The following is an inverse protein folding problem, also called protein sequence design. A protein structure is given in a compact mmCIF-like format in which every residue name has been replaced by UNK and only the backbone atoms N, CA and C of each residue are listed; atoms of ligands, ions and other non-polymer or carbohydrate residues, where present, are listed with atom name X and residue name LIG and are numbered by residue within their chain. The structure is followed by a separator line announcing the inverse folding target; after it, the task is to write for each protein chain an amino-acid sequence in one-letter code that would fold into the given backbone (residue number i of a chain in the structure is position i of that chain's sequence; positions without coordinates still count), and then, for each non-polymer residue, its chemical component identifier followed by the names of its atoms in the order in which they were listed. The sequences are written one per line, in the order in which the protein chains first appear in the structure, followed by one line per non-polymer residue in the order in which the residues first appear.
data_IF_617469721703
#
_entry.id   IF_617469721703
#
_cell.length_a   1.000
_cell.length_b   1.000
_cell.length_c   1.000
_cell.angle_alpha   90.00
_cell.angle_beta   90.00
_cell.angle_gamma   90.00
#
_symmetry.space_group_name_H-M   'P 1'
#
loop_
_entity.id
_entity.type
_entity.pdbx_description
1 polymer ?
#
# COMPACT_ATOMS: atom_id res chain seq x y z
N UNK A 1 7.13 3.34 -10.69
CA UNK A 1 8.35 2.90 -9.32
C UNK A 1 7.79 3.06 -8.09
N UNK A 2 7.58 1.57 -7.91
CA UNK A 2 7.07 0.99 -6.47
C UNK A 2 7.85 1.02 -5.60
N UNK A 3 7.86 1.67 -4.39
CA UNK A 3 8.72 1.36 -3.11
C UNK A 3 7.66 0.88 -1.90
N UNK A 4 8.41 0.35 -1.10
CA UNK A 4 7.81 -0.01 0.51
C UNK A 4 7.47 1.71 1.31
N UNK A 5 6.42 1.44 1.49
CA UNK A 5 5.39 3.25 1.35
C UNK A 5 4.29 2.71 2.20
N UNK A 6 3.37 3.73 2.35
CA UNK A 6 1.85 4.17 2.18
C UNK A 6 1.74 4.46 1.15
N UNK A 7 0.39 4.09 0.55
CA UNK A 7 -0.30 4.56 -0.68
C UNK A 7 -1.89 4.97 -0.51
N UNK A 8 -2.06 5.71 -1.29
CA UNK A 8 -4.00 5.86 -1.76
C UNK A 8 -4.10 4.77 -2.97
N UNK A 9 -4.63 3.96 -2.52
CA UNK A 9 -5.07 3.25 -3.43
C UNK A 9 -6.79 2.74 -3.69
N UNK A 10 -6.59 2.56 -4.98
CA UNK A 10 -8.09 2.56 -5.71
C UNK A 10 -8.12 0.75 -5.43
N UNK A 11 -9.28 0.94 -4.67
CA UNK A 11 -10.15 -0.20 -4.91
C UNK A 11 -11.52 -0.30 -5.25
N UNK A 12 -11.85 -0.85 -6.11
CA UNK A 12 -13.54 -0.75 -6.43
C UNK A 12 -13.93 0.86 -7.48
N UNK A 13 -14.65 1.26 -5.99
CA UNK A 13 -15.11 2.72 -6.17
C UNK A 13 -14.49 3.70 -5.04
N UNK A 14 -13.93 2.89 -4.61
CA UNK A 14 -13.16 3.62 -2.59
C UNK A 14 -11.74 3.44 -3.23
N UNK A 15 -11.31 4.76 -2.33
CA UNK A 15 -9.77 5.29 -2.27
C UNK A 15 -9.68 4.60 -1.00
N UNK A 16 -8.88 3.79 -0.88
CA UNK A 16 -8.24 3.29 0.58
C UNK A 16 -6.97 3.76 0.77
N UNK A 17 -6.42 3.57 1.85
CA UNK A 17 -4.70 4.57 2.26
C UNK A 17 -4.34 2.58 2.93
N UNK A 18 -3.54 2.56 2.70
CA UNK A 18 -2.56 1.12 2.73
C UNK A 18 -1.63 1.34 2.62
N UNK A 19 -0.84 0.30 3.68
CA UNK A 19 1.04 0.11 3.39
C UNK A 19 1.25 -1.25 2.87
N UNK A 20 2.17 -0.60 1.68
CA UNK A 20 2.67 -1.07 0.47
C UNK A 20 3.85 -2.10 0.74
N UNK A 21 4.17 -3.40 0.74
CA UNK A 21 5.44 -4.06 1.10
C UNK A 21 5.60 -4.47 -0.20
N UNK A 22 7.16 -4.30 -0.61
CA UNK A 22 7.29 -5.11 -2.14
C UNK A 22 8.21 -6.24 -1.60
N UNK A 23 7.29 -7.61 -2.23
CA UNK A 23 8.12 -8.74 -1.92
C UNK A 23 9.76 -9.16 -2.75
N UNK A 24 10.33 -9.98 -2.60
CA UNK A 24 11.70 -10.10 -3.33
C UNK A 24 11.15 -10.55 -4.70
N UNK A 25 11.98 -9.64 -5.83
CA UNK A 25 11.29 -9.74 -7.13
C UNK A 25 10.79 -8.75 -7.44
N UNK A 26 10.25 -8.17 -6.63
CA UNK A 26 9.45 -6.73 -6.97
C UNK A 26 8.44 -7.11 -8.22
N UNK A 27 7.34 -7.97 -8.37
CA UNK A 27 6.32 -8.75 -9.15
C UNK A 27 5.47 -8.63 -8.37
N UNK A 28 5.60 -9.25 -6.82
CA UNK A 28 4.09 -9.21 -6.18
C UNK A 28 5.00 -7.88 -4.82
N UNK A 29 3.87 -8.09 -4.30
CA UNK A 29 3.48 -6.97 -3.19
C UNK A 29 2.78 -7.65 -1.99
N UNK A 30 2.34 -7.16 -0.60
CA UNK A 30 1.83 -7.51 0.17
C UNK A 30 1.17 -5.97 0.78
N UNK A 31 0.11 -5.97 0.45
CA UNK A 31 -1.23 -4.96 1.32
C UNK A 31 -1.88 -5.12 2.98
N UNK A 32 -0.69 -4.34 3.58
CA UNK A 32 -1.42 -4.61 4.78
C UNK A 32 -1.93 -3.22 5.61
N UNK A 33 -3.39 -3.16 6.07
CA UNK A 33 -3.68 -1.99 7.50
C UNK A 33 -3.07 -1.25 8.54
N UNK A 34 -2.39 -0.92 8.65
CA UNK A 34 -1.71 -0.18 9.92
C UNK A 34 -2.89 -0.85 11.32
N UNK A 35 -3.86 -1.17 11.44
CA UNK A 35 -4.92 -1.06 12.16
C UNK A 35 -5.15 -3.39 11.88
N UNK A 36 -4.36 -4.12 12.75
CA UNK A 36 -4.69 -5.11 12.72
C UNK A 36 -6.20 -5.84 12.53
N UNK A 37 -7.24 -4.79 13.08
CA UNK A 37 -8.63 -4.96 12.75
C UNK A 37 -8.66 -5.64 11.16
N UNK A 38 -8.36 -4.96 10.49
CA UNK A 38 -8.55 -4.93 8.79
C UNK A 38 -7.65 -6.27 8.12
N UNK A 39 -7.64 -7.18 7.41
CA UNK A 39 -7.18 -8.19 6.52
C UNK A 39 -6.17 -7.34 6.06
N UNK A 40 -5.20 -8.05 5.72
CA UNK A 40 -3.78 -7.93 4.98
C UNK A 40 -4.40 -9.04 3.63
N UNK A 41 -3.47 -8.29 2.25
CA UNK A 41 -3.57 -9.04 1.44
C UNK A 41 -2.19 -9.40 0.81
N UNK A 42 -1.26 -10.63 1.47
CA UNK A 42 -0.27 -11.17 0.60
C UNK A 42 -0.21 -11.77 -1.07
N UNK A 43 1.02 -11.45 -1.73
CA UNK A 43 1.23 -12.13 -2.52
C UNK A 43 -0.06 -11.58 -4.20
N UNK A 44 -0.27 -10.29 -3.59
CA UNK A 44 -0.86 -9.32 -4.77
C UNK A 44 -0.19 -9.35 -6.47
N UNK A 45 -0.18 -9.39 -7.16
CA UNK A 45 0.31 -8.85 -8.32
C UNK A 45 0.32 -7.77 -8.30
N UNK A 46 1.19 -6.66 -8.48
CA UNK A 46 1.31 -5.30 -8.35
C UNK A 46 0.05 -4.26 -9.72
N UNK A 47 0.61 -5.29 -10.93
CA UNK A 47 -0.47 -4.65 -12.10
C UNK A 47 -1.95 -4.96 -11.41
N UNK A 48 -2.32 -5.57 -10.26
CA UNK A 48 -3.68 -5.72 -10.07
C UNK A 48 -4.26 -4.32 -9.46
N UNK A 49 -3.10 -3.71 -8.60
CA UNK A 49 -3.60 -2.26 -8.10
C UNK A 49 -3.51 -1.50 -8.84
N UNK A 50 -4.31 -0.28 -8.17
CA UNK A 50 -4.16 1.41 -8.74
C UNK A 50 -3.92 2.16 -8.29
N UNK A 51 -2.52 2.43 -8.08
CA UNK A 51 -1.54 4.00 -7.24
C UNK A 51 -2.26 5.23 -7.82
N UNK A 52 -3.01 5.69 -6.22
CA UNK A 52 -3.44 7.30 -6.88
C UNK A 52 -2.26 8.01 -6.35
N UNK A 53 -1.67 7.66 -5.16
CA UNK A 53 -0.55 8.67 -5.07
C UNK A 53 0.21 7.77 -3.59
N UNK A 54 1.21 8.45 -3.14
CA UNK A 54 1.75 8.28 -2.19
C UNK A 54 1.75 9.13 -0.78
N UNK A 55 1.54 8.34 0.12
CA UNK A 55 1.40 9.21 1.50
C UNK A 55 2.79 9.89 1.85
N UNK A 56 3.50 11.05 1.83
CA UNK A 56 4.26 11.69 2.59
C UNK A 56 3.99 11.81 3.85
N UNK A 57 5.15 11.59 4.64
CA UNK A 57 5.34 12.15 6.78
C UNK A 57 5.74 13.23 6.37
N UNK A 58 4.94 14.21 7.44
CA UNK A 58 5.69 14.87 8.03
C UNK A 58 5.87 14.98 9.19
N UNK A 59 6.41 14.77 9.70
CA UNK A 59 7.07 14.09 11.33
C UNK A 59 7.54 15.80 11.85
N UNK A 60 6.99 16.29 12.94
CA UNK A 60 7.08 17.26 13.39
C UNK A 60 7.13 17.22 15.05
N UNK A 61 8.40 17.13 15.19
CA UNK A 61 8.53 17.15 16.88
C UNK A 61 7.71 17.97 17.60
N UNK A 62 7.07 17.95 18.57
CA UNK A 62 6.50 19.16 18.82
C UNK A 62 7.16 18.82 20.35
#
# INVERSE_FOLDING_TARGET
WLRDGIYVLRADDALVVKRVTLKPGGRKITISSDNSAYPSWDDVDRSEIQVVGRVIWFGRAV
#
